data_IF_888555640568
#
_entry.id   IF_888555640568
#
_cell.length_a   1.000
_cell.length_b   1.000
_cell.length_c   1.000
_cell.angle_alpha   90.00
_cell.angle_beta   90.00
_cell.angle_gamma   90.00
#
_symmetry.space_group_name_H-M   'P 1'
#
loop_
_entity.id
_entity.type
_entity.pdbx_description
1 polymer ?
#
# COMPACT_ATOMS: atom_id res chain seq x y z
N UNK A 1 -9.05 5.12 -28.56
CA UNK A 1 -10.22 4.39 -28.16
C UNK A 1 -11.40 5.73 -27.16
N UNK A 2 -12.40 5.53 -28.01
CA UNK A 2 -13.28 6.69 -27.52
C UNK A 2 -14.00 6.03 -26.66
N UNK A 3 -14.08 6.49 -24.71
CA UNK A 3 -14.62 6.13 -23.71
C UNK A 3 -15.78 5.89 -24.46
N UNK A 4 -16.83 5.03 -23.55
CA UNK A 4 -18.55 4.87 -23.96
C UNK A 4 -19.00 5.68 -22.21
N UNK A 5 -19.67 6.43 -22.34
CA UNK A 5 -20.75 6.55 -21.12
C UNK A 5 -21.18 5.88 -21.13
N UNK A 6 -21.65 6.22 -19.39
CA UNK A 6 -22.59 4.83 -19.06
C UNK A 6 -23.41 5.88 -17.62
N UNK A 7 -24.28 5.84 -17.52
CA UNK A 7 -25.05 6.06 -16.68
C UNK A 7 -25.75 5.25 -15.25
N UNK A 8 -25.72 5.61 -14.47
CA UNK A 8 -25.90 5.00 -13.58
C UNK A 8 -27.29 5.71 -12.44
N UNK A 9 -28.62 5.25 -12.60
CA UNK A 9 -29.78 6.18 -11.10
C UNK A 9 -29.91 4.94 -10.70
N UNK A 10 -30.69 5.74 -9.32
CA UNK A 10 -31.39 4.87 -8.40
C UNK A 10 -30.14 4.23 -7.84
N UNK A 11 -28.77 4.48 -7.50
CA UNK A 11 -28.06 4.07 -6.35
C UNK A 11 -27.78 4.74 -4.91
N UNK A 12 -28.48 3.26 -3.92
CA UNK A 12 -28.08 4.02 -2.63
C UNK A 12 -26.82 3.73 -2.00
N UNK A 13 -25.74 3.28 -2.31
CA UNK A 13 -24.23 3.27 -2.66
C UNK A 13 -23.12 2.27 -3.36
N UNK A 14 -22.06 3.48 -3.44
CA UNK A 14 -21.24 3.46 -4.15
C UNK A 14 -19.89 2.98 -3.80
N UNK A 15 -19.46 1.56 -4.15
CA UNK A 15 -18.17 0.66 -3.39
C UNK A 15 -17.37 1.28 -4.00
N UNK A 16 -16.02 1.82 -3.81
CA UNK A 16 -14.95 2.50 -4.29
C UNK A 16 -13.69 0.90 -3.96
N UNK A 17 -13.87 0.46 -5.18
CA UNK A 17 -12.59 -0.51 -5.05
C UNK A 17 -11.81 -0.56 -5.84
N UNK A 18 -10.87 0.82 -5.53
CA UNK A 18 -9.91 1.65 -7.04
C UNK A 18 -8.47 0.94 -6.44
N UNK A 19 -8.66 -0.28 -5.53
CA UNK A 19 -6.85 -0.38 -5.43
C UNK A 19 -6.72 0.23 -3.75
N UNK A 20 -5.40 0.15 -3.52
CA UNK A 20 -4.56 0.57 -2.30
C UNK A 20 -3.27 1.53 -2.68
N UNK A 21 -2.56 2.26 -1.89
CA UNK A 21 -1.40 3.37 -1.64
C UNK A 21 -0.57 2.82 -0.65
N UNK A 22 0.87 2.77 -0.83
CA UNK A 22 1.44 2.61 0.35
C UNK A 22 1.38 3.77 0.95
N UNK A 23 1.90 3.34 2.38
CA UNK A 23 1.40 4.57 3.64
C UNK A 23 2.66 4.06 4.58
N UNK A 24 4.00 5.03 3.76
CA UNK A 24 5.06 4.91 4.71
C UNK A 24 5.27 6.50 5.87
N UNK A 25 4.29 7.33 5.63
CA UNK A 25 4.53 8.45 6.33
C UNK A 25 5.42 8.55 8.17
N UNK A 26 5.66 7.53 8.59
CA UNK A 26 6.51 7.34 9.65
C UNK A 26 7.97 7.38 9.58
N UNK A 27 8.65 6.78 8.92
CA UNK A 27 9.30 6.61 8.00
C UNK A 27 10.62 7.87 7.88
N UNK A 28 10.17 9.34 7.56
CA UNK A 28 11.05 10.21 7.44
C UNK A 28 10.90 10.45 8.91
N UNK A 29 9.82 10.65 9.75
CA UNK A 29 10.33 11.30 11.30
C UNK A 29 10.80 10.60 11.81
N UNK A 30 11.07 9.08 11.62
CA UNK A 30 12.11 8.18 12.18
C UNK A 30 13.52 8.30 12.17
N UNK A 31 13.47 8.40 10.65
CA UNK A 31 14.96 9.10 10.21
C UNK A 31 15.44 10.34 10.22
N UNK A 32 14.39 11.46 11.00
CA UNK A 32 15.14 12.71 11.30
C UNK A 32 15.44 12.71 12.54
N UNK A 33 14.97 11.69 13.40
CA UNK A 33 15.78 11.37 15.06
C UNK A 33 16.68 10.41 15.06
N UNK A 34 17.02 10.06 14.06
CA UNK A 34 18.05 9.39 13.88
C UNK A 34 17.98 7.60 14.13
N UNK A 35 16.88 7.23 13.78
CA UNK A 35 16.65 5.84 14.12
C UNK A 35 16.39 4.99 12.63
N UNK A 36 17.54 3.47 13.19
CA UNK A 36 17.66 2.99 11.66
C UNK A 36 15.80 2.08 11.68
N UNK A 37 15.10 2.85 10.40
CA UNK A 37 14.31 1.97 9.75
C UNK A 37 14.67 1.07 8.32
N UNK A 38 13.90 0.31 8.66
CA UNK A 38 13.75 -0.39 7.24
C UNK A 38 11.85 -1.00 7.02
N UNK A 39 11.66 -0.41 5.79
CA UNK A 39 9.87 -0.26 5.36
C UNK A 39 9.91 -1.57 4.32
N UNK A 40 8.80 -2.13 4.76
CA UNK A 40 8.52 -3.34 4.16
C UNK A 40 7.32 -3.84 4.12
N UNK A 41 6.34 -4.57 3.13
CA UNK A 41 4.93 -5.26 2.83
C UNK A 41 4.60 -4.21 2.20
N UNK A 42 3.16 -3.73 2.37
CA UNK A 42 2.58 -2.71 1.73
C UNK A 42 2.56 -1.19 1.85
N UNK A 43 3.41 -1.12 3.03
CA UNK A 43 3.89 -0.07 3.51
C UNK A 43 4.85 0.58 2.54
N UNK A 44 5.80 0.03 1.83
CA UNK A 44 7.00 0.07 0.82
C UNK A 44 6.12 -0.01 -0.45
N UNK A 45 5.36 -1.41 -0.50
CA UNK A 45 4.82 -1.17 -1.99
C UNK A 45 3.51 -2.25 -1.84
N UNK A 46 2.31 -2.00 -2.54
CA UNK A 46 1.03 -2.46 -1.89
C UNK A 46 1.16 -4.11 -3.08
N UNK A 47 0.88 -4.80 -2.82
CA UNK A 47 1.06 -6.19 -2.73
C UNK A 47 0.15 -7.75 -2.67
N UNK A 48 0.40 -8.98 -2.89
CA UNK A 48 -0.57 -9.85 -2.37
C UNK A 48 0.15 -10.69 -0.55
N UNK A 49 -0.47 -10.75 -0.08
CA UNK A 49 -0.02 -10.90 1.26
C UNK A 49 1.43 -11.98 1.08
N UNK A 50 1.46 -12.76 0.67
CA UNK A 50 2.58 -13.96 0.31
C UNK A 50 3.99 -12.67 -0.17
N UNK A 51 3.64 -12.08 -0.42
CA UNK A 51 5.03 -11.03 -1.11
C UNK A 51 5.16 -9.92 -0.03
N UNK A 52 4.36 -9.71 1.14
CA UNK A 52 4.71 -8.88 2.32
C UNK A 52 5.14 -9.97 3.23
N UNK A 53 4.66 -11.15 3.51
CA UNK A 53 5.01 -12.08 4.64
C UNK A 53 6.30 -12.67 3.91
N UNK A 54 6.91 -12.52 2.91
CA UNK A 54 8.24 -12.66 2.36
C UNK A 54 9.36 -11.67 2.68
N UNK A 55 8.90 -10.93 2.26
CA UNK A 55 9.42 -9.17 2.53
C UNK A 55 9.67 -8.95 4.19
N UNK A 56 8.91 -9.64 5.04
CA UNK A 56 9.14 -9.20 6.28
C UNK A 56 9.72 -10.42 6.67
N UNK A 57 9.65 -11.56 6.12
CA UNK A 57 10.98 -12.72 6.65
C UNK A 57 12.16 -12.68 5.83
N UNK A 58 12.83 -11.66 4.95
CA UNK A 58 13.90 -11.51 4.76
C UNK A 58 14.60 -10.14 5.51
N UNK A 59 13.28 -9.30 5.76
CA UNK A 59 13.79 -8.12 6.92
C UNK A 59 14.36 -8.75 7.72
N UNK A 60 13.65 -9.42 8.66
CA UNK A 60 14.04 -10.02 10.04
C UNK A 60 15.60 -11.45 9.62
N UNK A 61 15.28 -11.76 8.22
CA UNK A 61 16.77 -13.01 8.30
C UNK A 61 18.36 -11.64 7.60
N UNK A 62 17.84 -10.51 7.61
CA UNK A 62 18.90 -10.07 7.60
C UNK A 62 19.61 -8.74 8.59
N UNK A 63 18.96 -9.19 9.24
CA UNK A 63 19.16 -8.38 10.63
C UNK A 63 20.65 -9.47 11.62
#
# INVERSE_FOLDING_TARGET
MKGKKIILEDVDTVVVAAGSRPVNTLEPELNEIGVPVKVIGDSKKVRNGLAAIYEGYMAGYEI
#
